data_IF_878288310009
#
_entry.id   IF_878288310009
#
_cell.length_a   1.000
_cell.length_b   1.000
_cell.length_c   1.000
_cell.angle_alpha   90.00
_cell.angle_beta   90.00
_cell.angle_gamma   90.00
#
_symmetry.space_group_name_H-M   'P 1'
#
loop_
_entity.id
_entity.type
_entity.pdbx_description
1 polymer ?
#
# COMPACT_ATOMS: atom_id res chain seq x y z
N UNK A 1 -14.54 13.73 -3.85
CA UNK A 1 -14.10 14.42 -5.24
C UNK A 1 -12.76 13.59 -5.46
N UNK A 2 -12.38 13.72 -6.90
CA UNK A 2 -11.60 12.62 -7.56
C UNK A 2 -10.20 13.07 -7.36
N UNK A 3 -9.63 11.75 -6.83
CA UNK A 3 -7.79 12.79 -6.63
C UNK A 3 -7.85 13.30 -5.33
N UNK A 4 -8.35 13.09 -4.42
CA UNK A 4 -7.90 13.61 -3.25
C UNK A 4 -7.47 12.54 -2.20
N UNK A 5 -6.76 12.55 -1.52
CA UNK A 5 -5.76 11.64 -0.84
C UNK A 5 -7.41 11.70 0.78
N UNK A 6 -8.01 10.78 1.02
CA UNK A 6 -8.50 10.63 2.09
C UNK A 6 -7.39 9.54 3.17
N UNK A 7 -7.24 9.76 4.15
CA UNK A 7 -6.50 9.14 5.18
C UNK A 7 -7.50 9.33 6.55
N UNK A 8 -7.64 7.86 6.98
CA UNK A 8 -8.02 7.87 8.64
C UNK A 8 -6.94 7.31 9.26
N UNK A 9 -6.64 7.79 10.66
CA UNK A 9 -5.35 7.94 11.09
C UNK A 9 -3.80 8.41 10.79
N UNK A 10 -3.18 7.93 11.70
CA UNK A 10 -1.70 7.93 11.08
C UNK A 10 -1.05 6.62 11.05
N UNK A 11 0.20 6.96 10.73
CA UNK A 11 1.43 5.32 10.72
C UNK A 11 1.93 5.54 12.19
N UNK A 12 2.11 6.63 12.55
CA UNK A 12 2.58 7.04 14.22
C UNK A 12 1.51 6.38 14.59
N UNK A 13 0.29 6.58 15.01
CA UNK A 13 -1.05 5.99 15.83
C UNK A 13 -0.79 4.45 15.49
N UNK A 14 -0.57 4.08 14.34
CA UNK A 14 -0.60 2.36 14.02
C UNK A 14 0.72 1.72 14.97
N UNK A 15 2.00 2.63 14.77
CA UNK A 15 3.07 2.42 15.28
C UNK A 15 3.07 2.11 16.91
N UNK A 16 2.80 3.27 17.61
CA UNK A 16 2.20 2.97 19.13
C UNK A 16 1.07 2.30 19.43
N UNK A 17 0.74 1.41 18.58
CA UNK A 17 -0.26 0.34 18.65
C UNK A 17 -2.14 0.39 18.66
N UNK A 18 -1.91 1.95 18.43
CA UNK A 18 -3.55 2.22 17.99
C UNK A 18 -4.24 1.74 17.19
N UNK A 19 -4.44 0.78 16.92
CA UNK A 19 -5.20 -0.06 16.40
C UNK A 19 -6.65 -0.87 16.84
N UNK A 20 -7.29 -1.00 17.97
CA UNK A 20 -8.54 -1.54 18.06
C UNK A 20 -9.66 -0.79 17.62
N UNK A 21 -9.81 0.74 18.04
CA UNK A 21 -10.84 1.66 17.26
C UNK A 21 -10.58 1.90 16.09
N UNK A 22 -11.52 2.30 15.41
CA UNK A 22 -11.70 2.76 14.13
C UNK A 22 -13.04 3.15 13.85
N UNK A 23 -13.02 3.77 12.26
CA UNK A 23 -13.84 3.87 11.05
C UNK A 23 -14.65 2.83 11.06
N UNK A 24 -16.10 2.70 10.88
CA UNK A 24 -16.69 1.84 10.18
C UNK A 24 -16.54 1.90 8.91
N UNK A 25 -16.29 0.36 8.33
CA UNK A 25 -16.13 0.43 6.86
C UNK A 25 -16.81 0.88 5.89
N UNK A 26 -18.58 1.01 6.52
CA UNK A 26 -19.41 2.30 5.14
C UNK A 26 -19.00 2.98 5.76
N UNK A 27 -18.60 3.59 6.15
CA UNK A 27 -18.46 5.28 6.52
C UNK A 27 -17.18 5.46 5.67
N UNK A 28 -15.93 4.78 5.86
CA UNK A 28 -15.09 4.58 4.60
C UNK A 28 -14.86 4.85 3.37
N UNK A 29 -16.10 3.39 2.85
CA UNK A 29 -16.03 3.15 1.14
C UNK A 29 -16.60 4.88 0.75
N UNK A 30 -17.56 5.59 2.03
CA UNK A 30 -18.03 6.75 0.96
C UNK A 30 -16.53 7.88 0.61
N UNK A 31 -15.83 7.55 0.69
CA UNK A 31 -14.66 8.61 0.69
C UNK A 31 -13.95 8.18 -0.44
N UNK A 32 -13.84 6.96 -1.16
CA UNK A 32 -12.98 6.24 -1.98
C UNK A 32 -13.46 5.38 -2.66
N UNK A 33 -13.17 5.24 -4.11
CA UNK A 33 -13.23 3.54 -4.90
C UNK A 33 -11.91 3.26 -5.06
N UNK A 34 -11.10 3.37 -4.18
CA UNK A 34 -9.66 2.50 -4.52
C UNK A 34 -8.58 3.00 -3.13
N UNK A 35 -8.02 1.59 -2.52
CA UNK A 35 -7.71 2.10 -1.44
C UNK A 35 -6.79 0.88 -0.27
N UNK A 36 -6.10 0.85 0.41
CA UNK A 36 -5.03 0.24 1.14
C UNK A 36 -5.69 1.03 2.54
N UNK A 37 -5.49 -0.68 3.50
CA UNK A 37 -5.55 -0.43 4.97
C UNK A 37 -4.82 -1.66 5.86
N UNK A 38 -5.81 -1.41 7.10
CA UNK A 38 -5.36 -2.96 7.70
C UNK A 38 -7.01 -3.10 8.66
N UNK A 39 -7.08 -3.83 8.94
CA UNK A 39 -8.61 -4.77 10.24
C UNK A 39 -7.99 -4.31 11.64
N UNK A 40 -8.85 -4.33 12.22
CA UNK A 40 -8.98 -3.82 13.67
C UNK A 40 -7.92 -4.60 14.48
N UNK A 41 -6.93 -4.30 15.31
CA UNK A 41 -5.85 -5.15 16.01
C UNK A 41 -5.42 -6.01 14.67
N UNK A 42 -4.54 -5.32 14.02
CA UNK A 42 -4.10 -5.43 13.00
C UNK A 42 -4.01 -7.15 12.20
N UNK A 43 -5.62 -7.48 12.00
CA UNK A 43 -5.56 -8.70 11.86
C UNK A 43 -5.87 -8.50 10.37
N UNK A 44 -4.51 -8.64 9.72
CA UNK A 44 -4.88 -8.55 8.05
C UNK A 44 -4.36 -7.30 7.86
N UNK A 45 -5.01 -7.72 6.60
CA UNK A 45 -4.97 -6.06 5.35
C UNK A 45 -6.16 -5.88 4.66
N UNK A 46 -6.77 -5.03 4.31
CA UNK A 46 -7.31 -4.34 3.78
C UNK A 46 -7.59 -3.66 2.51
N UNK A 47 -7.68 -4.12 1.22
CA UNK A 47 -7.92 -3.46 -0.10
C UNK A 47 -8.83 -3.31 -0.58
N UNK A 48 -9.00 -2.02 -1.17
CA UNK A 48 -10.16 -1.34 -1.76
C UNK A 48 -10.00 -1.22 -3.27
N UNK A 49 -10.82 -1.57 -3.77
CA UNK A 49 -10.79 -1.85 -5.54
C UNK A 49 -12.31 -1.91 -6.10
N UNK A 50 -12.54 -0.70 -7.00
CA UNK A 50 -14.09 -0.56 -7.51
C UNK A 50 -14.84 -0.25 -6.23
N UNK A 51 -14.79 0.12 -5.34
CA UNK A 51 -15.54 0.73 -4.04
C UNK A 51 -15.80 -0.88 -3.32
N UNK A 52 -15.00 -1.87 -3.97
CA UNK A 52 -15.33 -3.05 -2.69
C UNK A 52 -14.15 -3.24 -2.07
N UNK A 53 -14.54 -3.39 -1.19
CA UNK A 53 -12.77 -3.66 0.10
C UNK A 53 -13.50 -5.36 0.45
N UNK A 54 -11.85 -5.53 0.24
CA UNK A 54 -11.54 -7.26 0.56
C UNK A 54 -10.67 -6.95 1.56
N UNK A 55 -11.27 -8.03 2.85
CA UNK A 55 -10.23 -8.23 3.76
C UNK A 55 -9.45 -9.33 4.12
N UNK A 56 -8.01 -9.57 3.91
CA UNK A 56 -7.24 -10.74 4.01
C UNK A 56 -7.50 -10.76 5.74
N UNK A 57 -7.64 -11.85 6.29
CA UNK A 57 -7.72 -12.09 7.50
C UNK A 57 -5.98 -12.71 7.83
N UNK A 58 -5.94 -12.80 8.93
CA UNK A 58 -4.73 -13.35 9.39
C UNK A 58 -4.80 -14.85 9.78
N UNK A 59 -6.05 -14.91 9.97
CA UNK A 59 -5.81 -16.57 10.39
C UNK A 59 -5.64 -17.70 9.21
N UNK A 60 -4.91 -18.36 9.20
CA UNK A 60 -4.62 -19.28 8.52
C UNK A 60 -5.82 -20.47 7.79
N UNK A 61 -6.55 -20.42 8.40
CA UNK A 61 -8.18 -20.92 7.57
C UNK A 61 -8.87 -20.45 6.75
N UNK A 62 -9.03 -19.19 7.53
CA UNK A 62 -10.06 -17.89 6.71
C UNK A 62 -9.33 -17.71 5.39
N UNK A 63 -10.58 -17.19 4.63
CA UNK A 63 -10.72 -17.33 3.06
C UNK A 63 -10.50 -15.53 3.10
N UNK A 64 -10.42 -15.13 1.99
CA UNK A 64 -10.62 -13.44 1.43
C UNK A 64 -12.01 -13.43 2.16
N UNK A 65 -12.30 -12.33 1.96
CA UNK A 65 -14.00 -11.87 2.58
C UNK A 65 -14.37 -10.43 2.09
N UNK A 66 -15.12 -10.11 1.77
CA UNK A 66 -15.81 -8.69 1.69
C UNK A 66 -15.47 -8.36 3.21
N UNK A 67 -15.13 -6.65 3.17
CA UNK A 67 -16.18 -6.06 4.45
C UNK A 67 -17.42 -6.01 4.91
N UNK A 68 -18.02 -6.35 6.12
CA UNK A 68 -19.04 -6.01 6.48
C UNK A 68 -19.12 -4.66 6.86
N UNK A 69 -20.33 -3.71 6.54
CA UNK A 69 -20.51 -2.55 7.22
C UNK A 69 -19.86 -1.29 8.41
N UNK A 70 -20.33 -2.51 8.96
CA UNK A 70 -19.66 -2.23 10.82
C UNK A 70 -17.96 -2.93 11.11
N UNK A 71 -17.38 -3.58 9.92
CA UNK A 71 -15.91 -3.82 10.16
C UNK A 71 -15.36 -2.23 10.58
N UNK A 72 -14.29 -2.45 11.50
CA UNK A 72 -13.47 -1.37 12.22
C UNK A 72 -12.45 -1.24 11.64
N UNK A 73 -11.90 -0.41 10.87
CA UNK A 73 -10.75 0.04 10.16
C UNK A 73 -10.06 0.91 11.16
N UNK A 74 -8.86 0.61 11.66
CA UNK A 74 -8.25 1.75 12.46
C UNK A 74 -7.65 2.32 11.60
N UNK A 75 -6.71 2.48 10.34
CA UNK A 75 -5.89 2.71 9.54
C UNK A 75 -6.32 2.79 7.95
N UNK A 76 -6.71 3.48 7.08
CA UNK A 76 -6.96 3.26 5.77
C UNK A 76 -6.59 4.47 5.03
N UNK A 77 -5.88 4.16 3.69
CA UNK A 77 -5.86 5.60 2.65
C UNK A 77 -6.29 5.12 1.47
N UNK A 78 -7.24 6.67 1.32
CA UNK A 78 -8.64 5.74 0.05
C UNK A 78 -8.41 6.67 -1.12
N UNK A 79 -9.17 7.01 -2.08
CA UNK A 79 -9.33 7.85 -3.40
C UNK A 79 -10.42 7.71 -4.15
N UNK A 80 -11.00 8.34 -4.39
CA UNK A 80 -12.24 8.09 -6.19
C UNK A 80 -10.92 8.60 -6.81
N UNK A 81 -10.03 7.46 -7.19
CA UNK A 81 -9.11 7.44 -8.48
C UNK A 81 -9.44 7.72 -9.79
N UNK A 82 -8.75 8.44 -10.50
CA UNK A 82 -9.33 8.99 -12.04
C UNK A 82 -7.94 9.07 -12.27
N UNK A 83 -7.16 8.25 -13.11
CA UNK A 83 -6.10 8.46 -13.74
C UNK A 83 -5.59 10.03 -14.53
N UNK A 84 -4.50 10.13 -14.50
CA UNK A 84 -4.33 11.85 -15.50
C UNK A 84 -2.79 11.33 -16.31
N UNK A 85 -1.99 10.13 -15.80
CA UNK A 85 -1.14 10.06 -16.73
C UNK A 85 -1.41 8.63 -16.61
N UNK A 86 -0.73 7.91 -17.53
CA UNK A 86 -0.17 6.45 -18.17
C UNK A 86 0.86 6.20 -18.17
N UNK A 87 1.68 5.57 -17.30
CA UNK A 87 3.24 5.28 -17.94
C UNK A 87 3.33 3.38 -18.21
N UNK A 88 3.66 3.19 -19.69
CA UNK A 88 3.94 2.50 -20.44
C UNK A 88 4.53 1.37 -19.82
N UNK A 89 4.07 -0.21 -19.43
CA UNK A 89 4.92 -1.04 -19.46
C UNK A 89 6.52 -1.45 -20.51
N UNK A 90 7.38 -1.44 -20.16
CA UNK A 90 8.41 -1.92 -21.01
C UNK A 90 8.55 -2.64 -22.14
N UNK A 91 8.84 -2.76 -23.41
CA UNK A 91 8.34 -3.55 -24.32
C UNK A 91 9.47 -5.33 -23.97
N UNK A 92 8.86 -6.14 -24.77
CA UNK A 92 9.86 -7.46 -24.58
C UNK A 92 11.05 -6.91 -25.00
N UNK A 93 11.89 -6.60 -26.17
CA UNK A 93 12.28 -6.37 -26.62
C UNK A 93 13.62 -5.61 -25.37
N UNK A 94 13.04 -4.93 -24.39
CA UNK A 94 14.19 -5.01 -23.00
C UNK A 94 14.46 -5.72 -22.38
N UNK A 95 15.59 -5.54 -21.48
CA UNK A 95 16.19 -6.46 -20.73
C UNK A 95 15.82 -6.25 -19.60
N UNK A 96 15.52 -5.25 -19.20
CA UNK A 96 14.91 -4.43 -17.88
C UNK A 96 13.35 -5.35 -17.08
N UNK A 97 13.42 -5.77 -15.92
CA UNK A 97 12.62 -6.17 -15.19
C UNK A 97 12.00 -5.09 -14.33
N UNK A 98 10.52 -4.89 -15.06
CA UNK A 98 9.67 -3.86 -13.90
C UNK A 98 9.11 -4.70 -12.29
N UNK A 99 9.96 -4.13 -11.98
CA UNK A 99 9.93 -4.69 -9.96
C UNK A 99 9.45 -3.47 -9.26
N UNK A 100 9.19 -3.61 -7.66
CA UNK A 100 9.12 -2.59 -6.65
C UNK A 100 10.12 -1.66 -7.12
N UNK A 101 11.40 -2.32 -6.92
CA UNK A 101 13.29 -1.18 -6.96
C UNK A 101 12.92 -0.23 -8.40
N UNK A 102 12.70 -0.57 -9.42
CA UNK A 102 12.28 0.09 -10.74
C UNK A 102 11.51 0.95 -10.63
N UNK A 103 10.18 1.08 -9.87
CA UNK A 103 9.34 1.59 -10.05
C UNK A 103 9.77 3.07 -10.31
N UNK A 104 10.03 3.48 -9.16
CA UNK A 104 10.45 5.05 -8.77
C UNK A 104 11.29 5.20 -10.08
N UNK A 105 12.01 4.69 -11.04
CA UNK A 105 12.25 4.81 -12.50
C UNK A 105 11.51 5.20 -13.10
N UNK A 106 10.86 4.20 -13.08
CA UNK A 106 9.81 4.30 -14.14
C UNK A 106 8.65 5.32 -14.42
N UNK A 107 8.80 5.37 -13.03
CA UNK A 107 7.78 6.75 -12.62
C UNK A 107 8.20 8.25 -12.53
N UNK A 108 9.67 8.39 -12.55
CA UNK A 108 10.61 9.50 -12.92
C UNK A 108 9.77 10.78 -13.91
N UNK A 109 9.14 10.50 -14.66
CA UNK A 109 8.73 11.16 -15.50
C UNK A 109 7.38 12.33 -15.04
N UNK A 110 7.03 11.65 -13.96
CA UNK A 110 5.96 12.39 -12.99
C UNK A 110 6.61 12.85 -11.81
N UNK A 111 7.61 11.75 -11.62
CA UNK A 111 7.50 12.33 -9.91
C UNK A 111 8.82 13.53 -9.92
N UNK A 112 9.49 13.78 -11.19
CA UNK A 112 10.16 14.90 -11.46
C UNK A 112 9.59 16.41 -11.23
N UNK A 113 8.57 16.56 -11.46
CA UNK A 113 7.70 17.04 -11.62
C UNK A 113 6.66 17.13 -10.15
N UNK A 114 6.61 16.36 -9.33
CA UNK A 114 5.52 16.26 -8.07
C UNK A 114 6.10 15.54 -7.15
N UNK A 115 7.15 15.53 -7.02
CA UNK A 115 8.27 15.14 -5.59
C UNK A 115 7.25 15.41 -4.37
N UNK A 116 6.48 16.35 -4.34
CA UNK A 116 5.95 17.06 -3.18
C UNK A 116 4.51 16.96 -3.28
N UNK A 117 3.88 16.44 -4.18
CA UNK A 117 2.72 15.64 -4.07
C UNK A 117 2.43 14.04 -3.95
N UNK A 118 1.75 13.65 -3.22
CA UNK A 118 1.04 12.30 -3.60
C UNK A 118 0.65 11.84 -4.66
N UNK A 119 1.54 10.42 -4.67
CA UNK A 119 0.16 9.84 -6.22
C UNK A 119 -0.32 8.77 -5.73
N UNK A 120 -1.01 7.98 -6.67
CA UNK A 120 -2.08 7.20 -6.37
C UNK A 120 -1.30 6.15 -7.47
N UNK A 121 -1.75 5.04 -7.75
CA UNK A 121 -1.11 3.89 -8.62
C UNK A 121 -1.80 2.92 -8.96
N UNK A 122 -2.25 2.58 -10.33
CA UNK A 122 -2.82 1.47 -10.59
C UNK A 122 -2.13 0.28 -11.44
N UNK A 123 -1.87 -0.52 -10.90
CA UNK A 123 -1.44 -1.38 -12.40
C UNK A 123 -2.34 -3.03 -12.80
N UNK A 124 -3.04 -3.17 -13.53
CA UNK A 124 -3.56 -4.62 -13.63
C UNK A 124 -3.00 -4.88 -14.82
N UNK A 125 -2.43 -6.31 -14.30
CA UNK A 125 -1.44 -7.23 -15.66
C UNK A 125 -1.23 -8.40 -14.88
N UNK A 126 -0.49 -9.32 -15.52
CA UNK A 126 0.64 -10.55 -15.44
C UNK A 126 1.31 -10.29 -14.51
N UNK A 127 1.51 -10.73 -13.41
CA UNK A 127 2.74 -10.79 -12.74
C UNK A 127 3.53 -12.15 -12.93
N UNK A 128 4.68 -12.39 -13.39
CA UNK A 128 5.48 -13.28 -13.11
C UNK A 128 5.61 -14.01 -11.82
N UNK A 129 5.76 -12.83 -10.76
CA UNK A 129 5.96 -13.26 -9.00
C UNK A 129 5.46 -11.86 -8.60
N UNK A 130 4.63 -12.54 -7.27
CA UNK A 130 4.68 -11.34 -6.65
C UNK A 130 4.75 -12.02 -5.16
N UNK A 131 5.43 -11.01 -4.24
CA UNK A 131 5.20 -11.19 -2.36
C UNK A 131 4.23 -10.18 -2.27
N UNK A 132 3.64 -11.28 -1.14
CA UNK A 132 2.94 -10.60 -0.35
C UNK A 132 3.20 -10.76 1.60
N UNK A 133 3.15 -9.91 2.15
CA UNK A 133 2.65 -9.83 3.62
C UNK A 133 1.30 -10.39 3.89
N UNK A 134 1.25 -10.83 5.02
CA UNK A 134 -0.55 -10.67 5.86
C UNK A 134 0.17 -10.40 7.24
N UNK A 135 -0.04 -9.10 8.42
CA UNK A 135 0.58 -8.87 9.66
C UNK A 135 -0.59 -10.08 10.47
N UNK A 136 -0.19 -10.27 11.26
CA UNK A 136 -1.01 -10.98 12.37
C UNK A 136 -2.25 -10.55 13.39
N UNK A 137 -3.15 -10.45 13.65
CA UNK A 137 -3.67 -10.37 14.52
C UNK A 137 -3.14 -10.01 16.04
N UNK A 138 -3.00 -8.86 16.92
CA UNK A 138 -2.47 -8.90 18.27
C UNK A 138 -2.81 -9.76 18.92
N UNK A 139 -2.11 -10.35 19.68
CA UNK A 139 -2.00 -10.88 20.70
C UNK A 139 -2.32 -10.41 21.91
N UNK A 140 -2.10 -9.17 22.33
CA UNK A 140 -2.40 -8.09 23.46
C UNK A 140 -2.41 -6.97 23.30
N UNK A 141 -2.89 -6.25 24.04
CA UNK A 141 -2.48 -4.41 23.79
C UNK A 141 -1.39 -3.65 23.48
N UNK A 142 -0.48 -4.50 24.24
CA UNK A 142 1.00 -3.83 24.62
C UNK A 142 1.56 -4.19 23.28
N UNK A 143 1.67 -5.23 22.39
CA UNK A 143 1.93 -5.74 20.86
C UNK A 143 1.88 -4.09 19.95
N UNK A 144 3.28 -3.66 19.29
CA UNK A 144 3.32 -2.68 18.37
C UNK A 144 2.94 -3.08 17.56
N UNK A 145 2.94 -2.24 16.14
CA UNK A 145 3.35 -3.24 14.69
C UNK A 145 4.10 -4.08 14.55
N UNK A 146 5.69 -2.92 15.15
CA UNK A 146 6.62 -3.70 14.74
C UNK A 146 6.91 -5.33 15.20
N UNK A 147 6.13 -5.40 16.42
CA UNK A 147 6.05 -7.24 17.42
C UNK A 147 5.20 -7.81 16.06
N UNK A 148 4.17 -7.09 15.69
CA UNK A 148 3.18 -8.50 14.51
C UNK A 148 3.61 -8.05 13.21
N UNK A 149 4.76 -7.17 13.04
CA UNK A 149 5.03 -7.21 11.44
C UNK A 149 5.88 -8.80 11.95
N UNK A 150 6.57 -8.59 12.84
CA UNK A 150 8.24 -9.59 13.24
C UNK A 150 7.39 -10.68 12.74
N UNK A 151 6.29 -11.32 13.04
CA UNK A 151 5.49 -12.80 13.08
C UNK A 151 4.70 -12.64 11.58
N UNK A 152 5.12 -11.58 10.98
CA UNK A 152 4.06 -11.15 9.60
C UNK A 152 3.84 -12.73 8.63
N UNK A 153 2.96 -12.73 7.88
CA UNK A 153 2.96 -14.45 6.65
C UNK A 153 3.63 -14.22 5.93
N UNK A 154 4.03 -14.37 5.03
CA UNK A 154 5.01 -13.80 4.10
C UNK A 154 4.97 -15.10 2.65
N UNK A 155 3.62 -14.37 1.57
CA UNK A 155 3.53 -15.59 0.68
C UNK A 155 4.14 -14.91 -1.13
N UNK A 156 4.94 -16.25 -1.33
CA UNK A 156 5.41 -16.07 -2.99
C UNK A 156 4.11 -16.19 -3.62
N UNK A 157 3.63 -15.49 -4.28
CA UNK A 157 2.70 -15.83 -5.35
C UNK A 157 3.12 -16.36 -6.99
N UNK A 158 3.19 -17.33 -7.57
CA UNK A 158 3.44 -17.06 -8.98
C UNK A 158 3.11 -16.38 -10.19
N UNK A 159 3.25 -17.03 -11.05
CA UNK A 159 2.62 -16.44 -12.24
C UNK A 159 1.03 -16.27 -11.54
N UNK A 160 0.81 -14.97 -11.89
CA UNK A 160 -0.97 -14.09 -10.87
C UNK A 160 -1.05 -13.25 -12.02
N UNK A 161 -2.82 -13.35 -12.31
CA UNK A 161 -3.22 -12.32 -13.26
C UNK A 161 -4.11 -11.15 -11.62
N UNK A 162 -3.69 -9.61 -11.73
CA UNK A 162 -4.55 -9.06 -10.73
C UNK A 162 -4.06 -7.11 -10.94
N UNK A 163 -3.88 -6.93 -9.99
CA UNK A 163 -4.24 -5.63 -9.33
C UNK A 163 -3.80 -5.11 -8.44
N UNK A 164 -2.47 -4.18 -9.03
CA UNK A 164 -2.15 -3.54 -7.88
C UNK A 164 -2.55 -2.24 -7.67
N UNK A 165 -2.68 -1.35 -6.20
CA UNK A 165 -3.44 0.08 -5.77
C UNK A 165 -2.55 -0.11 -4.98
N UNK A 166 -1.77 1.49 -4.45
CA UNK A 166 -1.21 1.90 -3.56
C UNK A 166 -1.05 3.85 -3.92
N UNK A 167 -0.22 4.44 -3.20
CA UNK A 167 0.25 5.64 -3.01
C UNK A 167 1.81 5.15 -3.32
N UNK A 168 2.24 6.91 -3.61
CA UNK A 168 3.32 7.10 -3.15
C UNK A 168 3.18 8.47 -2.35
N UNK A 169 4.04 8.74 -1.01
CA UNK A 169 3.71 9.34 -0.40
C UNK A 169 5.53 10.28 -0.23
N UNK A 170 5.25 11.53 0.12
CA UNK A 170 6.89 12.37 -0.36
C UNK A 170 7.26 12.25 1.41
N UNK A 171 8.83 12.37 1.35
CA UNK A 171 9.95 12.05 2.24
C UNK A 171 9.07 12.39 3.55
N UNK A 172 8.30 13.86 3.54
CA UNK A 172 8.09 14.76 4.63
C UNK A 172 7.41 14.14 5.41
N UNK A 173 6.20 12.99 4.81
CA UNK A 173 5.38 12.76 5.05
C UNK A 173 5.15 11.87 6.50
N UNK A 174 6.65 11.35 6.77
CA UNK A 174 7.12 10.28 7.69
C UNK A 174 6.26 11.02 9.08
N UNK A 175 5.46 9.46 9.65
CA UNK A 175 4.54 9.80 10.50
C UNK A 175 2.66 9.75 10.86
N UNK A 176 2.55 10.76 8.81
CA UNK A 176 1.25 10.81 8.71
C UNK A 176 0.90 9.77 7.82
N UNK A 177 1.62 9.10 6.26
CA UNK A 177 1.90 7.88 6.03
C UNK A 177 2.99 7.08 5.97
N UNK A 178 3.09 6.34 4.57
CA UNK A 178 4.27 5.56 4.59
C UNK A 178 5.03 6.79 3.02
N UNK A 179 6.03 6.81 3.89
CA UNK A 179 7.21 7.65 2.90
C UNK A 179 7.73 6.76 1.78
N UNK A 180 7.47 7.20 0.26
CA UNK A 180 7.53 5.85 -0.86
C UNK A 180 6.66 5.03 -0.98
N UNK A 181 6.59 4.04 -1.49
CA UNK A 181 5.69 3.55 -2.45
C UNK A 181 5.09 2.30 -1.55
N UNK A 182 3.41 2.15 -1.33
CA UNK A 182 3.27 1.87 -0.45
C UNK A 182 1.72 0.85 -1.81
N UNK A 183 2.04 -0.45 -1.68
CA UNK A 183 0.90 -1.02 -2.66
C UNK A 183 0.10 -2.06 -2.06
N UNK A 184 -1.02 -2.27 -2.25
CA UNK A 184 -1.47 -3.56 -1.89
C UNK A 184 -1.66 -4.67 -3.22
N UNK A 185 -2.25 -5.72 -2.97
CA UNK A 185 -2.46 -6.74 -4.53
C UNK A 185 -3.53 -7.14 -4.16
N UNK A 186 -4.97 -7.84 -5.30
CA UNK A 186 -5.85 -8.49 -5.53
C UNK A 186 -5.44 -9.41 -6.41
N UNK A 187 -5.35 -10.14 -6.50
CA UNK A 187 -5.94 -11.37 -7.41
C UNK A 187 -7.16 -10.92 -8.78
N UNK A 188 -7.20 -11.15 -9.54
CA UNK A 188 -8.31 -11.44 -10.66
C UNK A 188 -9.63 -12.46 -10.39
N UNK A 189 -9.67 -13.40 -9.42
CA UNK A 189 -10.15 -14.08 -9.24
C UNK A 189 -10.59 -13.50 -7.58
N UNK A 190 -10.04 -12.47 -6.50
CA UNK A 190 -10.25 -12.20 -5.55
C UNK A 190 -9.95 -13.27 -4.55
N UNK A 191 -9.02 -13.86 -4.95
CA UNK A 191 -8.74 -15.06 -3.58
C UNK A 191 -7.04 -14.43 -3.23
N UNK A 192 -6.55 -13.73 -3.59
CA UNK A 192 -5.45 -13.93 -2.88
C UNK A 192 -4.73 -12.19 -3.33
N UNK A 193 -3.91 -11.87 -1.99
CA UNK A 193 -4.01 -10.62 -1.90
C UNK A 193 -2.74 -10.18 -0.71
N UNK A 194 -3.43 -8.74 -0.47
CA UNK A 194 -2.37 -8.29 1.36
C UNK A 194 -1.15 -7.08 0.74
N UNK A 195 -0.46 -6.88 1.41
CA UNK A 195 0.55 -5.95 1.22
C UNK A 195 1.79 -6.23 0.59
N UNK A 196 2.16 -5.28 -0.53
CA UNK A 196 3.28 -6.12 -1.41
C UNK A 196 4.31 -5.71 -0.78
N UNK A 197 5.35 -6.73 -1.12
CA UNK A 197 7.34 -6.46 -0.63
C UNK A 197 7.96 -6.66 -1.62
N UNK A 198 7.29 -7.38 -2.79
CA UNK A 198 8.05 -7.04 -3.92
C UNK A 198 7.16 -7.70 -5.23
N UNK A 199 7.56 -7.31 -6.76
CA UNK A 199 6.72 -8.47 -7.37
C UNK A 199 7.87 -8.26 -8.86
N UNK A 200 7.66 -9.04 -10.34
CA UNK A 200 7.52 -8.66 -11.32
C UNK A 200 6.92 -9.21 -12.01
N UNK A 201 6.61 -8.00 -13.26
CA UNK A 201 5.77 -8.01 -13.96
C UNK A 201 6.13 -9.00 -15.45
N UNK A 202 5.57 -10.08 -16.06
CA UNK A 202 5.41 -11.22 -17.04
C UNK A 202 5.69 -10.28 -18.51
N UNK A 203 6.63 -10.20 -18.59
CA UNK A 203 6.90 -10.01 -19.82
C UNK A 203 5.70 -11.06 -21.00
N UNK A 204 5.12 -10.27 -21.43
CA UNK A 204 3.82 -11.09 -22.48
C UNK A 204 4.57 -10.37 -24.15
N UNK A 205 4.66 -10.99 -25.07
CA UNK A 205 5.04 -11.22 -26.42
C UNK A 205 3.45 -11.18 -26.83
N UNK A 206 2.53 -9.91 -26.87
CA UNK A 206 1.72 -9.65 -28.06
C UNK A 206 1.80 -8.60 -28.90
N UNK A 207 1.99 -9.64 -30.18
CA UNK A 207 2.51 -8.73 -31.43
C UNK A 207 1.52 -7.81 -32.03
N UNK A 208 -0.05 -7.71 -31.12
CA UNK A 208 -0.81 -6.96 -31.38
C UNK A 208 -1.37 -6.11 -30.87
N UNK A 209 -0.51 -5.24 -29.82
CA UNK A 209 -0.86 -4.20 -28.67
C UNK A 209 -0.52 -2.74 -29.24
N UNK A 210 -0.68 -2.32 -30.55
CA UNK A 210 -0.25 -1.11 -30.77
C UNK A 210 -2.07 -0.50 -30.30
N UNK A 211 -1.57 0.38 -29.38
CA UNK A 211 -2.95 1.73 -28.78
C UNK A 211 -2.99 1.69 -27.82
N UNK A 212 -3.24 2.82 -27.22
CA UNK A 212 -3.37 3.32 -26.02
C UNK A 212 -4.71 2.61 -25.38
N UNK A 213 -4.81 2.35 -24.20
CA UNK A 213 -6.03 1.95 -23.60
C UNK A 213 -5.86 1.44 -21.92
N UNK A 214 -6.97 1.27 -21.25
CA UNK A 214 -6.91 0.33 -19.71
C UNK A 214 -5.94 -0.76 -19.51
N UNK A 215 -5.42 -0.87 -18.80
CA UNK A 215 -4.19 -2.23 -18.46
C UNK A 215 -3.14 -2.48 -19.20
N UNK A 216 -2.56 -1.44 -20.10
CA UNK A 216 -1.28 -1.28 -20.66
C UNK A 216 -0.24 -0.56 -20.11
N UNK A 217 -0.52 -0.25 -19.09
CA UNK A 217 0.42 0.13 -18.54
C UNK A 217 0.38 1.11 -16.63
N UNK A 218 1.25 1.52 -15.92
CA UNK A 218 0.75 1.81 -14.53
C UNK A 218 -0.62 3.35 -15.16
N UNK A 219 -1.24 3.34 -13.88
CA UNK A 219 -2.67 4.11 -14.56
C UNK A 219 -1.59 5.21 -13.08
N UNK A 220 -1.56 6.78 -13.12
CA UNK A 220 -1.14 7.34 -12.26
C UNK A 220 -2.15 8.42 -12.33
N UNK A 221 -2.57 8.96 -11.00
CA UNK A 221 -3.06 10.35 -10.39
C UNK A 221 -1.99 11.17 -9.55
N UNK A 222 -2.01 12.13 -9.33
CA UNK A 222 -1.23 13.26 -8.63
C UNK A 222 -2.10 13.81 -8.02
N UNK A 223 -2.42 13.44 -6.69
CA UNK A 223 -3.22 14.26 -5.31
C UNK A 223 -2.58 15.88 -4.96
N UNK A 224 -3.27 16.46 -4.96
CA UNK A 224 -2.75 17.81 -4.50
C UNK A 224 -3.38 17.93 -3.14
N UNK A 225 -4.51 17.56 -2.80
CA UNK A 225 -5.22 17.45 -1.73
C UNK A 225 -5.46 16.39 -0.98
N UNK A 226 -4.90 16.61 0.68
CA UNK A 226 -4.77 15.36 1.45
C UNK A 226 -6.07 15.47 2.69
N UNK A 227 -7.27 14.80 3.36
CA UNK A 227 -7.63 14.88 4.40
C UNK A 227 -7.59 13.88 5.32
N UNK A 228 -7.14 14.64 6.14
CA UNK A 228 -6.57 13.66 7.01
C UNK A 228 -7.61 13.36 8.54
N UNK A 229 -8.53 12.82 8.82
CA UNK A 229 -9.10 12.57 9.60
C UNK A 229 -8.39 11.78 10.78
N UNK A 230 -8.47 12.36 11.92
CA UNK A 230 -8.11 12.08 13.17
C UNK A 230 -9.15 10.78 13.86
N UNK A 231 -8.51 9.95 14.56
CA UNK A 231 -9.40 9.28 15.47
C UNK A 231 -10.06 10.26 16.75
N UNK A 232 -11.84 9.95 16.65
CA UNK A 232 -12.31 10.47 18.00
C UNK A 232 -12.32 9.21 18.41
N UNK A 233 -11.26 8.25 18.89
CA UNK A 233 -11.31 7.36 20.07
C UNK A 233 -10.58 7.44 21.14
N UNK A 234 -10.88 7.14 22.76
CA UNK A 234 -10.32 6.45 23.97
C UNK A 234 -9.10 6.35 23.64
N UNK A 235 -8.84 5.52 22.67
CA UNK A 235 -6.92 5.02 22.48
C UNK A 235 -5.98 6.01 21.68
N UNK A 236 -6.98 6.30 21.21
CA UNK A 236 -6.31 7.65 20.21
C UNK A 236 -5.86 9.09 21.09
N UNK A 237 -6.94 9.37 21.91
CA UNK A 237 -6.74 10.71 23.13
C UNK A 237 -5.92 10.23 24.14
N UNK A 238 -5.29 9.22 24.14
CA UNK A 238 -4.80 8.73 25.63
C UNK A 238 -3.11 8.29 25.47
N UNK A 239 -2.98 7.75 24.27
CA UNK A 239 -1.70 6.91 24.10
C UNK A 239 -0.86 8.19 23.31
N UNK A 240 0.31 8.64 24.13
CA UNK A 240 1.40 9.43 23.46
C UNK A 240 1.93 9.24 22.07
N UNK A 241 1.35 9.76 20.93
CA UNK A 241 2.02 9.12 19.46
C UNK A 241 2.74 10.60 19.32
N UNK A 242 4.24 9.75 19.45
CA UNK A 242 5.69 10.59 18.78
C UNK A 242 5.97 10.52 17.37
N UNK A 243 6.85 11.33 16.71
CA UNK A 243 7.16 11.21 15.45
C UNK A 243 8.31 10.21 15.40
N UNK A 244 7.77 9.18 14.61
CA UNK A 244 8.61 7.77 14.55
C UNK A 244 10.22 7.88 13.55
N UNK A 245 11.09 7.60 13.27
CA UNK A 245 11.91 7.77 12.26
C UNK A 245 11.46 6.72 10.86
N UNK A 246 11.95 7.39 9.58
CA UNK A 246 11.85 7.12 8.59
C UNK A 246 12.19 5.31 8.33
N UNK A 247 13.15 4.45 9.24
CA UNK A 247 13.88 3.23 9.78
C UNK A 247 12.81 2.28 10.32
N UNK A 248 12.00 2.95 11.13
CA UNK A 248 10.75 2.34 11.89
C UNK A 248 9.58 2.09 11.15
N UNK A 249 9.43 3.22 10.70
CA UNK A 249 8.10 2.85 9.49
C UNK A 249 8.84 1.70 8.37
N UNK A 250 9.98 1.99 7.71
CA UNK A 250 10.13 1.06 6.92
C UNK A 250 10.65 -0.61 7.05
N UNK A 251 10.71 -0.81 8.87
CA UNK A 251 10.77 -1.66 9.37
C UNK A 251 9.63 -2.61 9.67
N UNK A 252 8.20 -1.66 9.55
CA UNK A 252 6.99 -2.52 9.71
C UNK A 252 6.27 -2.48 8.61
N UNK A 253 6.72 -1.71 7.71
CA UNK A 253 6.38 -1.79 5.93
C UNK A 253 6.93 -3.17 5.44
N UNK A 254 8.16 -2.80 5.33
CA UNK A 254 9.06 -3.25 4.29
C UNK A 254 9.68 -4.72 4.43
N UNK A 255 8.97 -5.34 5.37
CA UNK A 255 9.61 -7.21 5.78
C UNK A 255 11.11 -7.39 5.79
N UNK A 256 11.31 -8.17 6.72
CA UNK A 256 12.36 -8.48 7.40
C UNK A 256 13.91 -8.55 6.15
N UNK A 257 13.73 -8.62 4.43
CA UNK A 257 14.79 -9.25 3.97
C UNK A 257 14.98 -7.99 3.23
N UNK A 258 14.09 -6.13 3.32
CA UNK A 258 14.62 -5.19 2.51
C UNK A 258 15.85 -4.62 3.75
N UNK A 259 15.91 -4.89 4.84
CA UNK A 259 16.64 -4.73 5.89
C UNK A 259 18.12 -5.02 5.66
N UNK A 260 18.02 -6.21 5.02
CA UNK A 260 19.77 -6.67 5.16
C UNK A 260 20.38 -6.17 3.36
N UNK A 261 19.65 -5.63 2.38
CA UNK A 261 20.03 -5.41 1.20
C UNK A 261 20.51 -4.26 1.01
N UNK A 262 20.15 -3.28 1.98
CA UNK A 262 20.71 -1.77 1.95
C UNK A 262 21.80 -1.59 2.66
N UNK A 263 22.37 -2.54 3.60
CA UNK A 263 23.67 -1.89 3.81
C UNK A 263 25.01 -1.53 3.19
N UNK A 264 24.98 -1.26 2.00
CA UNK A 264 25.58 -0.73 1.07
C UNK A 264 25.69 0.35 -0.08
N UNK A 265 24.86 1.07 0.63
CA UNK A 265 24.67 2.52 0.04
C UNK A 265 25.50 3.25 1.03
N UNK A 266 26.50 4.06 0.64
CA UNK A 266 26.88 5.02 1.85
C UNK A 266 25.89 6.54 1.49
N UNK A 267 26.55 6.37 3.02
CA UNK A 267 26.08 7.31 3.60
C UNK A 267 26.78 9.01 2.91
N UNK A 268 25.93 9.45 2.19
CA UNK A 268 26.60 10.57 1.31
C UNK A 268 25.75 11.90 2.49
N UNK A 269 27.19 12.07 2.98
CA UNK A 269 27.17 13.53 4.45
C UNK A 269 26.24 14.80 4.61
N UNK A 270 25.99 14.73 5.53
CA UNK A 270 25.11 16.18 5.92
C UNK A 270 25.15 17.55 4.81
N UNK A 271 24.37 18.14 4.71
CA UNK A 271 24.00 19.45 4.57
C UNK A 271 22.79 20.32 5.77
N UNK A 272 22.99 21.05 6.53
CA UNK A 272 21.99 21.66 7.14
C UNK A 272 20.63 21.60 7.69
#
# INVERSE_FOLDING_TARGET
>A
MANTLYQYSTISALLSGICTEGADAATLLDKGTYGIGTFSDLDGEVTVMNSRAYHFPSTATATVRPLSPTDTIPFAMLTTFQPTNTVPLPTTTTSEKVTLKSLSELLTPILDTNKNAFLSLRLTTTFAWLTTRIIPRRRSPEETLADCASRQKVTNHGRSKGTLFGFWSPAYTVGIGVPGFHLHFLSEDGEKGGHVLDFEVAVEHDEDSEGEGEGKGWEVAVLREVRLELPDTEEFGRVDVGAPTAEMVRGAEGGKKYLASMKSVPERTSYF
#
